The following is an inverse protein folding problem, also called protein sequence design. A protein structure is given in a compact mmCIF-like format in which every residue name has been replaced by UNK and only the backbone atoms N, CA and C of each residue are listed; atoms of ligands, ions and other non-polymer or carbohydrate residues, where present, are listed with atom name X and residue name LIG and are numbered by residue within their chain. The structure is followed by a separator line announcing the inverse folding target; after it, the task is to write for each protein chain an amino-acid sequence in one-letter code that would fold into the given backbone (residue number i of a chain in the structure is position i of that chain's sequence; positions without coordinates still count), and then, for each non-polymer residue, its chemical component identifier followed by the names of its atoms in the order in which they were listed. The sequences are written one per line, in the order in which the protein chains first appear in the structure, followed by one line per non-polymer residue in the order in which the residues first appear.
data_IF_182027199967
#
_entry.id   IF_182027199967
#
_cell.length_a   1.000
_cell.length_b   1.000
_cell.length_c   1.000
_cell.angle_alpha   90.00
_cell.angle_beta   90.00
_cell.angle_gamma   90.00
#
_symmetry.space_group_name_H-M   'P 1'
#
loop_
_entity.id
_entity.type
_entity.pdbx_description
1 polymer ?
#
# COMPACT_ATOMS: atom_id res chain seq x y z
N UNK A 1 9.71 -6.06 -2.00
CA UNK A 1 8.84 -6.30 -1.48
C UNK A 1 8.31 -7.55 -0.18
N UNK A 2 8.97 -8.94 -1.06
CA UNK A 2 8.98 -9.77 -0.15
C UNK A 2 9.50 -9.86 1.67
N UNK A 3 10.31 -9.10 1.26
CA UNK A 3 11.32 -9.33 2.91
C UNK A 3 10.26 -8.24 3.92
N UNK A 4 9.52 -7.01 3.45
CA UNK A 4 8.82 -6.93 4.11
C UNK A 4 7.72 -7.83 5.02
N UNK A 5 7.23 -8.92 3.93
CA UNK A 5 6.16 -9.77 4.90
C UNK A 5 7.03 -10.85 5.67
N UNK A 6 8.66 -10.50 5.59
CA UNK A 6 9.56 -11.86 6.23
C UNK A 6 9.10 -11.40 7.88
N UNK A 7 9.30 -9.61 8.02
CA UNK A 7 9.32 -8.98 9.39
C UNK A 7 7.97 -8.98 9.81
N UNK A 8 6.68 -8.90 8.55
CA UNK A 8 5.30 -8.49 9.36
C UNK A 8 5.06 -9.66 8.31
N UNK A 9 4.59 -11.02 8.71
CA UNK A 9 3.99 -12.02 8.35
C UNK A 9 2.42 -11.62 7.39
N UNK A 10 1.68 -10.36 8.06
CA UNK A 10 0.66 -10.17 7.79
C UNK A 10 0.50 -9.19 6.77
N UNK A 11 1.65 -8.61 6.43
CA UNK A 11 1.91 -7.09 5.99
C UNK A 11 1.29 -6.96 4.21
N UNK A 12 0.73 -6.54 3.85
CA UNK A 12 -0.10 -5.71 2.49
C UNK A 12 0.82 -5.29 1.86
N UNK A 13 1.56 -5.44 0.90
CA UNK A 13 2.72 -4.74 -0.13
C UNK A 13 1.70 -4.61 -1.37
N UNK A 14 1.65 -3.47 -1.70
CA UNK A 14 0.96 -2.97 -3.05
C UNK A 14 2.39 -2.44 -3.98
N UNK A 15 2.56 -2.21 -5.43
CA UNK A 15 3.54 -2.08 -5.85
C UNK A 15 2.66 -1.07 -7.44
N UNK A 16 3.00 0.04 -6.81
CA UNK A 16 1.86 1.21 -8.03
C UNK A 16 3.03 1.80 -8.90
N UNK A 17 2.83 2.18 -10.27
CA UNK A 17 3.48 3.12 -11.32
C UNK A 17 3.97 4.23 -10.60
N UNK A 18 4.45 4.90 -9.79
CA UNK A 18 3.93 5.84 -8.88
C UNK A 18 5.53 7.31 -8.91
N UNK A 19 6.27 6.53 -8.98
CA UNK A 19 7.98 7.32 -9.41
C UNK A 19 8.40 7.29 -7.87
N UNK A 20 9.16 8.65 -7.39
CA UNK A 20 9.12 9.30 -6.26
C UNK A 20 8.65 9.87 -5.44
N UNK A 21 7.19 10.85 -6.00
CA UNK A 21 6.44 11.57 -5.32
C UNK A 21 4.85 11.01 -5.60
N UNK A 22 5.17 9.31 -5.29
CA UNK A 22 3.76 8.34 -5.16
C UNK A 22 2.31 9.00 -4.71
N UNK A 23 2.35 10.22 -3.91
CA UNK A 23 0.99 10.77 -3.77
C UNK A 23 0.83 12.02 -4.63
N UNK A 24 1.63 12.52 -5.26
CA UNK A 24 1.44 13.67 -6.51
C UNK A 24 0.74 12.61 -8.05
N UNK A 25 1.51 11.77 -8.27
CA UNK A 25 1.18 10.68 -9.19
C UNK A 25 -0.13 10.14 -9.19
N UNK A 26 -0.74 9.14 -7.91
CA UNK A 26 -1.22 7.92 -7.80
C UNK A 26 -1.93 8.34 -6.06
N UNK A 27 -2.27 9.55 -5.70
CA UNK A 27 -2.93 10.07 -4.59
C UNK A 27 -4.53 9.06 -4.52
N UNK A 28 -5.12 8.95 -5.49
CA UNK A 28 -6.28 7.99 -5.61
C UNK A 28 -6.36 6.88 -5.12
N UNK A 29 -5.41 6.19 -5.89
CA UNK A 29 -5.24 4.56 -5.55
C UNK A 29 -4.68 4.62 -4.28
N UNK A 30 -3.39 5.38 -3.97
CA UNK A 30 -2.94 5.09 -2.53
C UNK A 30 -4.02 5.09 -1.57
N UNK A 31 -5.20 6.04 -1.78
CA UNK A 31 -6.06 6.46 -0.65
C UNK A 31 -7.17 4.70 -0.72
N UNK A 32 -7.45 4.85 -1.68
CA UNK A 32 -8.08 3.22 -2.17
C UNK A 32 -7.64 2.10 -1.51
N UNK A 33 -6.60 2.15 -1.61
CA UNK A 33 -5.85 0.89 -1.12
C UNK A 33 -5.79 1.08 0.54
N UNK A 34 -5.17 2.25 1.47
CA UNK A 34 -5.40 2.58 2.44
C UNK A 34 -6.95 2.17 3.49
N UNK A 35 -7.79 2.91 2.48
CA UNK A 35 -9.15 3.18 3.33
C UNK A 35 -9.33 1.34 2.77
N UNK A 36 -9.26 0.70 1.99
CA UNK A 36 -9.50 -0.85 1.97
C UNK A 36 -8.65 -2.00 3.34
N UNK A 37 -7.59 -0.85 3.57
CA UNK A 37 -6.75 -1.34 5.10
C UNK A 37 -7.68 -1.32 5.96
N UNK A 38 -7.89 -0.22 5.85
CA UNK A 38 -8.66 0.43 7.40
C UNK A 38 -10.09 -0.66 7.89
N UNK A 39 -10.42 -1.04 6.18
CA UNK A 39 -11.82 -1.50 6.36
C UNK A 39 -11.64 -3.06 6.50
N UNK A 40 -10.36 -3.39 6.09
CA UNK A 40 -10.23 -4.97 6.49
C UNK A 40 -9.99 -5.48 8.22
N UNK A 41 -9.98 -3.93 8.88
CA UNK A 41 -9.03 -4.46 10.69
C UNK A 41 -10.46 -4.10 11.14
N UNK A 42 -11.60 -4.58 10.63
CA UNK A 42 -13.61 -4.36 11.56
C UNK A 42 -13.76 -5.95 11.51
#
# INVERSE_FOLDING_TARGET
PERYRTDVPTAEVHVLDAGHFALDTAADEIAVLVRNFLGSLR
#
